data_IF_878667891306
#
_entry.id   IF_878667891306
#
_cell.length_a   1.000
_cell.length_b   1.000
_cell.length_c   1.000
_cell.angle_alpha   90.00
_cell.angle_beta   90.00
_cell.angle_gamma   90.00
#
_symmetry.space_group_name_H-M   'P 1'
#
loop_
_entity.id
_entity.type
_entity.pdbx_description
1 polymer ?
#
# COMPACT_ATOMS: atom_id res chain seq x y z
N UNK A 1 -25.80 1.41 -19.04
CA UNK A 1 -25.14 3.04 -18.58
C UNK A 1 -24.16 3.54 -17.19
N UNK A 2 -24.69 2.09 -16.50
CA UNK A 2 -23.24 2.20 -15.40
C UNK A 2 -22.00 1.54 -15.82
N UNK A 3 -22.03 0.72 -16.68
CA UNK A 3 -20.94 -0.36 -16.86
C UNK A 3 -19.83 0.66 -17.65
N UNK A 4 -19.76 1.85 -18.42
CA UNK A 4 -19.37 2.47 -18.95
C UNK A 4 -18.13 3.60 -18.41
N UNK A 5 -19.21 3.80 -17.25
CA UNK A 5 -18.41 4.41 -16.22
C UNK A 5 -17.15 4.04 -15.52
N UNK A 6 -17.54 2.56 -14.85
CA UNK A 6 -16.00 1.99 -14.87
C UNK A 6 -15.40 2.05 -15.46
N UNK A 7 -15.18 1.92 -17.00
CA UNK A 7 -13.78 1.42 -17.41
C UNK A 7 -13.37 3.10 -18.11
N UNK A 8 -14.35 4.60 -18.01
CA UNK A 8 -13.49 5.18 -18.34
C UNK A 8 -12.96 5.69 -16.70
N UNK A 9 -13.52 5.93 -15.47
CA UNK A 9 -13.24 6.17 -14.21
C UNK A 9 -12.54 5.19 -12.90
N UNK A 10 -12.24 3.81 -13.04
CA UNK A 10 -11.95 2.87 -12.51
C UNK A 10 -10.40 2.83 -12.66
N UNK A 11 -9.79 3.32 -12.07
CA UNK A 11 -8.56 3.33 -11.67
C UNK A 11 -8.75 1.97 -10.57
N UNK A 12 -8.06 0.55 -11.53
CA UNK A 12 -8.14 -0.49 -10.61
C UNK A 12 -7.07 -0.07 -9.72
N UNK A 13 -7.19 -0.19 -8.41
CA UNK A 13 -5.64 -0.07 -7.36
C UNK A 13 -4.81 -0.71 -7.88
N UNK A 14 -3.90 0.05 -8.27
CA UNK A 14 -2.08 -0.52 -8.45
C UNK A 14 -2.63 -1.57 -8.37
N UNK A 15 -1.82 -2.67 -8.85
CA UNK A 15 -1.53 -4.00 -8.10
C UNK A 15 0.07 -3.92 -7.13
N UNK A 16 -0.29 -3.44 -6.33
CA UNK A 16 0.50 -3.89 -5.29
C UNK A 16 0.97 -5.02 -4.85
N UNK A 17 1.90 -5.57 -5.64
CA UNK A 17 2.77 -6.49 -4.78
C UNK A 17 3.58 -6.14 -3.97
N UNK A 18 3.79 -7.29 -3.33
CA UNK A 18 4.61 -7.97 -2.20
C UNK A 18 5.95 -7.33 -2.61
N UNK A 19 6.49 -7.32 -3.55
CA UNK A 19 7.78 -6.67 -4.02
C UNK A 19 7.96 -4.76 -3.91
N UNK A 20 6.53 -4.26 -4.13
CA UNK A 20 6.53 -3.06 -4.00
C UNK A 20 6.69 -2.45 -2.55
N UNK A 21 6.00 -2.94 -1.30
CA UNK A 21 6.28 -2.98 0.02
C UNK A 21 7.43 -2.59 0.64
N UNK A 22 8.36 -2.70 0.36
CA UNK A 22 10.04 -2.40 0.37
C UNK A 22 10.39 -1.32 0.46
N UNK A 23 9.80 -1.14 -0.80
CA UNK A 23 9.94 0.30 -1.26
C UNK A 23 9.15 1.53 -0.74
N UNK A 24 8.01 1.05 0.06
CA UNK A 24 7.79 2.37 1.05
C UNK A 24 8.55 2.64 2.15
N UNK A 25 9.08 4.26 2.15
CA UNK A 25 9.90 4.46 3.05
C UNK A 25 9.25 5.66 3.79
N UNK A 26 9.26 6.17 5.09
CA UNK A 26 8.58 7.51 5.05
C UNK A 26 9.38 8.55 4.84
N UNK A 27 8.24 9.61 4.12
CA UNK A 27 8.85 10.91 3.35
C UNK A 27 9.44 11.87 4.70
N UNK A 28 9.46 12.20 4.40
CA UNK A 28 10.98 13.86 5.39
C UNK A 28 9.92 14.93 6.06
N UNK A 29 8.61 14.56 5.51
CA UNK A 29 7.82 15.76 6.17
C UNK A 29 6.60 15.04 6.98
N UNK A 30 6.81 13.53 6.63
CA UNK A 30 5.28 12.37 7.26
C UNK A 30 5.62 12.31 8.89
N UNK A 31 4.54 12.06 9.50
CA UNK A 31 4.86 11.43 10.93
C UNK A 31 4.96 10.07 10.56
N UNK A 32 5.66 9.54 11.99
CA UNK A 32 5.46 8.01 11.80
C UNK A 32 4.49 7.65 11.69
N UNK A 33 2.58 8.13 11.80
CA UNK A 33 1.72 7.40 12.54
C UNK A 33 0.91 7.52 10.71
N UNK A 34 1.45 8.72 10.31
CA UNK A 34 1.23 9.30 8.39
C UNK A 34 1.48 7.74 7.49
N UNK A 35 2.99 7.66 7.72
CA UNK A 35 3.89 6.50 7.33
C UNK A 35 2.86 5.34 7.55
N UNK A 36 2.86 4.74 8.53
CA UNK A 36 2.31 3.54 9.07
C UNK A 36 0.91 3.21 8.62
N UNK A 37 0.23 4.57 8.49
CA UNK A 37 -1.09 4.28 7.95
C UNK A 37 -1.43 4.01 6.10
N UNK A 38 -0.83 4.70 5.25
CA UNK A 38 0.15 4.64 3.96
C UNK A 38 0.64 3.51 4.02
N UNK A 39 1.12 2.76 4.56
CA UNK A 39 1.79 1.41 4.50
C UNK A 39 0.83 0.68 5.17
N UNK A 40 -0.61 0.92 5.52
CA UNK A 40 -1.22 -0.52 5.79
C UNK A 40 -2.41 -0.07 4.85
N UNK A 41 -2.62 0.62 4.41
CA UNK A 41 -3.51 1.20 2.98
C UNK A 41 -3.10 0.42 1.85
N UNK A 42 -2.16 0.96 1.51
CA UNK A 42 -0.92 -0.59 0.28
C UNK A 42 -1.34 -1.83 0.56
N UNK A 43 -0.57 -2.00 1.68
CA UNK A 43 -0.89 -3.42 2.31
C UNK A 43 -2.11 -4.14 1.56
N UNK A 44 -3.35 -3.56 2.34
CA UNK A 44 -4.79 -3.60 2.29
C UNK A 44 -5.40 -3.78 0.67
N UNK A 45 -4.45 -2.93 -0.43
CA UNK A 45 -4.29 -3.42 -1.85
C UNK A 45 -3.53 -4.62 -2.52
N UNK A 46 -2.93 -5.29 -1.64
CA UNK A 46 -1.86 -6.38 -1.98
C UNK A 46 -3.49 -7.24 -2.25
N UNK A 47 -3.16 -7.99 -3.67
CA UNK A 47 -3.91 -9.48 -3.48
C UNK A 47 -3.60 -10.71 -2.33
N UNK A 48 -2.23 -10.38 -1.78
CA UNK A 48 -2.04 -11.65 -0.99
C UNK A 48 -2.05 -11.01 0.04
N UNK A 49 -2.38 -11.81 1.08
CA UNK A 49 -2.64 -11.74 2.92
C UNK A 49 -1.10 -11.81 2.81
N UNK A 50 -0.48 -10.77 4.04
CA UNK A 50 0.82 -10.71 4.61
C UNK A 50 0.37 -10.81 5.90
N UNK A 51 1.25 -11.77 6.63
CA UNK A 51 1.25 -12.06 8.28
C UNK A 51 2.27 -10.48 9.13
N UNK A 52 1.61 -9.90 9.84
CA UNK A 52 2.89 -8.86 10.82
C UNK A 52 4.25 -9.68 10.61
N UNK A 53 4.52 -10.96 11.26
CA UNK A 53 5.86 -11.31 11.25
C UNK A 53 6.96 -11.07 9.99
N UNK A 54 6.25 -10.86 8.41
CA UNK A 54 6.60 -11.01 7.26
C UNK A 54 6.77 -9.47 6.85
N UNK A 55 5.13 -8.53 7.10
CA UNK A 55 5.54 -6.89 6.76
C UNK A 55 6.25 -5.96 7.88
N UNK A 56 6.46 -6.26 9.13
CA UNK A 56 6.39 -5.15 10.49
C UNK A 56 8.09 -5.13 10.44
N UNK A 57 9.15 -6.04 9.75
CA UNK A 57 10.17 -5.69 9.48
C UNK A 57 10.34 -4.43 8.48
N UNK A 58 9.59 -4.75 7.27
CA UNK A 58 9.81 -3.88 6.30
C UNK A 58 8.88 -2.30 6.61
N UNK A 59 8.27 -2.42 7.52
CA UNK A 59 7.77 -1.31 8.00
C UNK A 59 8.98 -0.83 8.70
N UNK A 60 9.36 -1.16 9.98
CA UNK A 60 10.61 -0.32 10.24
C UNK A 60 11.88 -0.38 9.54
N UNK A 61 11.94 -0.87 8.84
CA UNK A 61 13.27 -0.26 7.79
C UNK A 61 13.05 0.46 7.04
N UNK A 62 11.35 1.27 6.66
CA UNK A 62 11.08 2.17 6.02
C UNK A 62 11.02 3.48 6.62
N UNK A 63 10.54 3.23 8.23
CA UNK A 63 11.12 4.74 9.21
C UNK A 63 12.88 5.21 8.61
#
# INVERSE_FOLDING_TARGET
MEEKFHEEFYRAPPDVTLAELPRIIQMLNETVEKYIGRFRKLRNLCKTYICEVDYVPLVVKGL
#
